data_IF_340968019121
#
_entry.id   IF_340968019121
#
_cell.length_a   1.000
_cell.length_b   1.000
_cell.length_c   1.000
_cell.angle_alpha   90.00
_cell.angle_beta   90.00
_cell.angle_gamma   90.00
#
_symmetry.space_group_name_H-M   'P 1'
#
loop_
_entity.id
_entity.type
_entity.pdbx_description
1 polymer ?
#
# COMPACT_ATOMS: atom_id res chain seq x y z
N UNK A 1 -13.67 7.17 -19.57
CA UNK A 1 -12.82 6.60 -18.33
C UNK A 1 -13.68 6.24 -17.62
N UNK A 2 -13.63 5.21 -17.24
CA UNK A 2 -14.88 4.66 -16.57
C UNK A 2 -14.78 5.42 -15.12
N UNK A 3 -15.63 5.42 -14.05
CA UNK A 3 -15.37 5.69 -12.87
C UNK A 3 -14.29 5.15 -11.92
N UNK A 4 -14.30 4.22 -12.29
CA UNK A 4 -13.32 3.06 -11.46
C UNK A 4 -11.79 3.62 -11.71
N UNK A 5 -11.52 4.28 -13.32
CA UNK A 5 -10.08 4.24 -13.32
C UNK A 5 -9.41 5.71 -12.74
N UNK A 6 -10.43 6.37 -12.59
CA UNK A 6 -10.77 7.60 -11.51
C UNK A 6 -9.65 7.41 -9.82
N UNK A 7 -11.46 6.17 -9.40
CA UNK A 7 -10.87 5.63 -8.31
C UNK A 7 -10.14 5.54 -8.16
N UNK A 8 -9.11 4.63 -9.00
CA UNK A 8 -7.96 3.71 -8.77
C UNK A 8 -7.02 4.97 -8.85
N UNK A 9 -7.12 5.60 -9.78
CA UNK A 9 -6.22 7.06 -9.59
C UNK A 9 -5.66 7.50 -8.54
N UNK A 10 -7.17 7.97 -8.08
CA UNK A 10 -7.13 8.81 -6.16
C UNK A 10 -6.96 7.46 -5.15
N UNK A 11 -6.94 6.61 -5.30
CA UNK A 11 -6.63 5.97 -4.19
C UNK A 11 -4.57 5.73 -4.51
N UNK A 12 -3.95 6.06 -5.43
CA UNK A 12 -2.47 5.82 -5.61
C UNK A 12 -2.09 7.35 -5.67
N UNK A 13 -2.64 8.26 -5.66
CA UNK A 13 -2.36 9.65 -5.45
C UNK A 13 -2.48 9.34 -3.37
N UNK A 14 -3.72 9.13 -3.33
CA UNK A 14 -3.84 9.69 -1.66
C UNK A 14 -2.43 8.46 -0.72
N UNK A 15 -2.47 6.97 -1.58
CA UNK A 15 -1.35 6.12 -1.02
C UNK A 15 -0.07 6.52 -0.74
N UNK A 16 0.58 7.64 -1.97
CA UNK A 16 1.48 8.31 -1.68
C UNK A 16 1.62 9.29 -1.07
N UNK A 17 0.97 10.34 -1.41
CA UNK A 17 0.75 11.33 -0.26
C UNK A 17 1.07 11.19 1.03
N UNK A 18 -0.32 10.27 1.42
CA UNK A 18 0.42 9.61 2.56
C UNK A 18 1.53 8.64 3.21
N UNK A 19 2.23 8.34 2.31
CA UNK A 19 3.69 7.58 2.82
C UNK A 19 3.00 5.97 2.72
N UNK A 20 1.73 5.59 2.41
CA UNK A 20 1.42 4.49 2.22
C UNK A 20 1.54 3.68 0.83
N UNK A 21 2.05 2.35 0.86
CA UNK A 21 2.52 1.76 -0.61
C UNK A 21 1.14 0.57 -0.81
N UNK A 22 0.83 0.63 -1.81
CA UNK A 22 -0.18 -0.21 -2.38
C UNK A 22 -0.05 -1.94 -1.83
N UNK A 23 0.83 -2.16 -1.47
CA UNK A 23 1.62 -3.50 -0.95
C UNK A 23 1.01 -3.86 0.64
N UNK A 24 0.76 -2.21 1.56
CA UNK A 24 0.13 -2.65 2.49
C UNK A 24 -1.26 -2.48 2.58
N UNK A 25 -2.22 -1.55 1.78
CA UNK A 25 -3.51 -1.83 1.38
C UNK A 25 -4.08 -2.95 1.06
N UNK A 26 -2.68 -3.63 0.23
CA UNK A 26 -3.73 -5.01 -0.37
C UNK A 26 -3.21 -6.20 1.03
N UNK A 27 -2.37 -5.99 1.81
CA UNK A 27 -2.10 -6.59 3.11
C UNK A 27 -3.39 -6.43 3.92
N UNK A 28 -3.54 -5.51 4.64
CA UNK A 28 -4.62 -4.84 5.12
C UNK A 28 -6.25 -5.29 4.21
N UNK A 29 -6.31 -5.20 2.95
CA UNK A 29 -7.30 -5.86 2.58
C UNK A 29 -7.33 -7.37 2.69
N UNK A 30 -6.18 -7.83 3.03
CA UNK A 30 -5.90 -9.38 3.35
C UNK A 30 -6.18 -9.98 1.81
N UNK A 31 -5.72 -9.31 0.71
CA UNK A 31 -5.62 -9.56 -0.77
C UNK A 31 -3.69 -9.18 -1.05
N UNK A 32 -3.93 -9.97 -2.25
CA UNK A 32 -2.79 -9.39 -2.93
C UNK A 32 -2.61 -8.35 -3.66
N UNK A 33 -1.46 -7.73 -3.80
CA UNK A 33 -1.43 -6.59 -4.80
C UNK A 33 -2.17 -6.51 -5.97
N UNK A 34 -1.43 -7.94 -7.15
CA UNK A 34 -2.47 -8.05 -7.74
C UNK A 34 -4.11 -8.39 -8.09
N UNK A 35 -4.59 -8.95 -6.82
CA UNK A 35 -6.12 -9.00 -6.65
C UNK A 35 -6.02 -7.63 -5.77
N UNK A 36 -5.57 -6.53 -5.77
CA UNK A 36 -5.76 -5.12 -5.23
C UNK A 36 -5.84 -3.93 -6.49
N UNK A 37 -5.59 -4.41 -7.38
CA UNK A 37 -5.05 -3.96 -8.61
C UNK A 37 -6.70 -4.19 -9.35
N UNK A 38 -7.17 -5.18 -9.41
CA UNK A 38 -8.31 -6.30 -10.04
C UNK A 38 -9.51 -5.20 -9.30
N UNK A 39 -9.61 -5.28 -7.76
CA UNK A 39 -10.75 -4.58 -7.24
C UNK A 39 -10.66 -3.10 -7.85
N UNK A 40 -9.72 -2.27 -7.73
CA UNK A 40 -9.53 -0.87 -8.02
C UNK A 40 -10.42 -0.87 -8.98
N UNK A 41 -9.53 -1.97 -10.35
CA UNK A 41 -10.43 -1.74 -11.66
C UNK A 41 -11.91 -2.07 -11.83
N UNK A 42 -12.33 -3.12 -11.37
CA UNK A 42 -13.18 -3.59 -11.53
C UNK A 42 -14.46 -2.86 -10.48
N UNK A 43 -14.30 -2.21 -9.47
CA UNK A 43 -15.11 -1.85 -8.35
C UNK A 43 -15.16 -2.40 -7.43
N UNK A 44 -14.66 -1.79 -6.06
CA UNK A 44 -14.78 -2.28 -4.61
C UNK A 44 -16.02 -2.54 -4.65
N UNK A 45 -16.10 -3.62 -3.57
CA UNK A 45 -17.32 -3.38 -3.00
C UNK A 45 -17.12 -2.46 -1.25
N UNK A 46 -18.11 -2.41 -1.03
CA UNK A 46 -18.14 -1.15 0.23
C UNK A 46 -17.46 -1.96 1.23
N UNK A 47 -17.29 -3.22 1.51
CA UNK A 47 -16.56 -2.98 2.61
C UNK A 47 -14.90 -3.44 2.35
N UNK A 48 -14.47 -3.55 0.83
CA UNK A 48 -13.09 -3.09 0.81
C UNK A 48 -12.93 -1.60 0.53
N UNK A 49 -14.04 -0.94 0.13
CA UNK A 49 -13.79 0.38 0.17
C UNK A 49 -13.54 0.80 1.36
N UNK A 50 -14.04 0.76 2.46
CA UNK A 50 -13.42 0.63 4.16
C UNK A 50 -12.10 0.34 4.47
N UNK A 51 -12.06 -0.78 4.09
CA UNK A 51 -10.63 -1.27 4.23
C UNK A 51 -9.12 -0.22 3.37
N UNK A 52 -9.95 0.00 2.01
CA UNK A 52 -8.72 1.09 1.53
C UNK A 52 -8.63 1.88 2.25
N UNK A 53 -10.00 2.69 2.86
CA UNK A 53 -9.80 4.22 3.45
C UNK A 53 -9.06 3.80 4.79
N UNK A 54 -9.36 2.66 5.17
CA UNK A 54 -8.50 2.80 6.76
C UNK A 54 -7.10 2.63 6.69
N UNK A 55 -6.71 1.58 5.49
CA UNK A 55 -4.86 1.76 5.32
C UNK A 55 -4.86 3.15 5.00
N UNK A 56 -5.54 3.64 4.09
CA UNK A 56 -4.78 5.34 3.13
C UNK A 56 -5.05 6.51 4.25
N UNK A 57 -5.97 5.91 5.94
CA UNK A 57 -5.62 6.49 7.10
C UNK A 57 -4.47 6.07 7.95
N UNK A 58 -3.78 5.15 7.79
CA UNK A 58 -2.71 4.36 8.51
C UNK A 58 -1.25 5.36 7.96
N UNK A 59 -1.20 6.61 7.58
CA UNK A 59 -0.36 7.01 7.33
C UNK A 59 1.09 7.09 8.20
N UNK A 60 1.81 6.95 7.38
CA UNK A 60 3.25 6.49 7.87
C UNK A 60 3.79 4.92 8.85
N UNK A 61 2.67 4.34 8.55
CA UNK A 61 2.95 2.85 9.07
C UNK A 61 3.79 2.34 8.14
N UNK A 62 3.87 2.56 6.84
CA UNK A 62 4.80 1.60 5.96
C UNK A 62 6.37 2.62 5.82
N UNK A 63 6.34 3.77 5.84
CA UNK A 63 7.55 4.61 5.97
C UNK A 63 8.46 3.82 7.50
N UNK A 64 7.83 3.64 8.23
CA UNK A 64 8.62 3.16 9.52
C UNK A 64 8.95 1.48 9.17
N UNK A 65 7.92 0.99 8.59
CA UNK A 65 8.21 -0.58 8.22
C UNK A 65 9.67 -0.40 7.07
N UNK A 66 9.54 -0.17 6.11
CA UNK A 66 10.15 0.31 4.95
C UNK A 66 11.66 1.06 5.64
N UNK A 67 11.86 1.73 6.23
CA UNK A 67 13.04 2.49 7.24
C UNK A 67 13.72 1.21 7.79
N UNK A 68 12.82 0.40 8.64
CA UNK A 68 13.38 -0.60 9.20
C UNK A 68 13.32 -1.95 8.69
N UNK A 69 12.81 -2.32 7.12
CA UNK A 69 13.74 -3.32 6.97
C UNK A 69 14.84 -3.20 6.24
N UNK A 70 14.89 -1.30 5.59
CA UNK A 70 16.36 -0.79 5.01
C UNK A 70 17.31 -0.68 6.43
N UNK A 71 17.05 -0.64 7.43
CA UNK A 71 17.78 -0.62 8.72
C UNK A 71 18.55 -2.42 8.77
N UNK A 72 17.50 -3.34 8.61
CA UNK A 72 17.41 -4.90 8.89
C UNK A 72 18.84 -5.15 7.76
N UNK A 73 18.43 -5.05 6.18
CA UNK A 73 19.10 -5.30 5.01
C UNK A 73 20.32 -4.72 5.61
N UNK A 74 20.53 -3.17 5.44
CA UNK A 74 21.96 -2.41 5.61
C UNK A 74 22.51 -2.98 7.09
N UNK A 75 22.25 -3.71 8.09
CA UNK A 75 22.80 -4.36 9.12
C UNK A 75 23.39 -6.00 8.57
N UNK A 76 22.33 -6.30 7.97
CA UNK A 76 22.64 -7.63 7.31
C UNK A 76 23.94 -7.89 6.47
N UNK A 77 24.15 -6.74 5.68
CA UNK A 77 25.11 -7.14 4.39
C UNK A 77 26.20 -5.86 4.70
N UNK A 78 25.75 -4.92 5.54
CA UNK A 78 27.26 -3.81 6.00
C UNK A 78 28.09 -4.29 6.47
N UNK A 79 27.91 -5.60 7.89
CA UNK A 79 28.58 -6.02 8.65
C UNK A 79 29.55 -6.95 7.88
N UNK A 80 29.04 -7.79 6.79
CA UNK A 80 30.18 -8.35 6.13
C UNK A 80 31.09 -7.90 4.60
N UNK A 81 31.14 -6.30 4.81
CA UNK A 81 32.45 -5.53 4.42
C UNK A 81 33.48 -5.16 5.30
N UNK A 82 33.63 -5.80 6.23
CA UNK A 82 35.09 -5.70 7.28
C UNK A 82 35.54 -6.30 8.06
#
# INVERSE_FOLDING_TARGET
>A
MSEWSDYRWMVRTMAKDNGVTLISIARHCGVSNRKLNQILQAGPSKEQEELIAEALGCAGCDLAEIHRQMGELSDKYGRAGV
#
